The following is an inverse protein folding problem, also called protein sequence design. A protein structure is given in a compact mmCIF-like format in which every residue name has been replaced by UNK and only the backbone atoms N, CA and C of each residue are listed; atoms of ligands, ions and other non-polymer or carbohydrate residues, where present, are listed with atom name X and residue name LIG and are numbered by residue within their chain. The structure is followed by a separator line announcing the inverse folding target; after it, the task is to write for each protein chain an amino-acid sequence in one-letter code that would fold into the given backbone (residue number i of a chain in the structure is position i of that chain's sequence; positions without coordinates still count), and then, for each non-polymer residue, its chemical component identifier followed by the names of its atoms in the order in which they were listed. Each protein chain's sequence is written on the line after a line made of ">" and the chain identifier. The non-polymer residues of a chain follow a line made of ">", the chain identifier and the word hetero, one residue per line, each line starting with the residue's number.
data_IF_441563526818
#
_entry.id   IF_441563526818
#
_cell.length_a   1.000
_cell.length_b   1.000
_cell.length_c   1.000
_cell.angle_alpha   90.00
_cell.angle_beta   90.00
_cell.angle_gamma   90.00
#
_symmetry.space_group_name_H-M   'P 1'
#
loop_
_entity.id
_entity.type
_entity.pdbx_description
1 polymer ?
#
# COMPACT_ATOMS: atom_id res chain seq x y z
N UNK A 1 -26.02 -11.37 10.09
CA UNK A 1 -24.95 -11.77 10.92
C UNK A 1 -23.43 -10.99 9.90
N UNK A 2 -23.83 -11.01 8.55
CA UNK A 2 -22.48 -10.97 7.75
C UNK A 2 -22.49 -9.01 7.20
N UNK A 3 -23.79 -8.98 6.46
CA UNK A 3 -24.50 -7.48 6.69
C UNK A 3 -23.70 -6.94 7.65
N UNK A 4 -23.85 -7.13 9.04
CA UNK A 4 -23.56 -6.05 10.33
C UNK A 4 -21.93 -6.07 10.43
N UNK A 5 -21.25 -7.77 10.29
CA UNK A 5 -20.05 -7.71 10.19
C UNK A 5 -19.18 -6.39 9.27
N UNK A 6 -19.62 -6.48 8.15
CA UNK A 6 -19.53 -5.32 7.02
C UNK A 6 -19.55 -4.17 7.18
N UNK A 7 -20.74 -3.86 8.08
CA UNK A 7 -20.77 -1.99 8.71
C UNK A 7 -20.06 -2.03 9.88
N UNK A 8 -19.47 -3.04 10.71
CA UNK A 8 -19.14 -3.21 11.86
C UNK A 8 -17.76 -2.36 11.09
N UNK A 9 -16.78 -3.00 10.37
CA UNK A 9 -15.88 -3.14 9.94
C UNK A 9 -15.57 -1.31 9.22
N UNK A 10 -16.48 -1.40 8.60
CA UNK A 10 -16.19 0.02 7.99
C UNK A 10 -16.51 0.85 8.68
N UNK A 11 -17.05 1.14 9.73
CA UNK A 11 -17.38 2.07 10.96
C UNK A 11 -15.74 2.22 11.62
N UNK A 12 -15.30 1.06 11.89
CA UNK A 12 -13.84 1.09 12.38
C UNK A 12 -12.27 1.76 11.36
N UNK A 13 -13.13 1.54 9.99
CA UNK A 13 -11.79 2.25 9.33
C UNK A 13 -11.90 3.05 8.78
N UNK A 14 -13.44 4.04 8.95
CA UNK A 14 -13.46 5.33 8.55
C UNK A 14 -14.93 5.93 8.88
N UNK A 15 -14.97 7.39 9.32
CA UNK A 15 -16.48 7.51 9.23
C UNK A 15 -16.92 8.16 8.18
N UNK A 16 -16.26 8.30 7.06
CA UNK A 16 -17.10 8.90 5.40
C UNK A 16 -18.06 7.62 5.20
N UNK A 17 -18.74 8.58 4.76
CA UNK A 17 -20.00 7.52 3.53
C UNK A 17 -19.04 7.16 2.34
N UNK A 18 -19.43 5.99 1.32
CA UNK A 18 -19.25 5.23 -0.09
C UNK A 18 -18.41 4.06 0.38
N UNK A 19 -18.04 4.47 1.38
CA UNK A 19 -17.61 2.77 1.65
C UNK A 19 -18.19 1.58 1.75
N UNK A 20 -17.52 0.77 1.36
CA UNK A 20 -17.93 -0.92 1.98
C UNK A 20 -16.49 -1.90 2.26
N UNK A 21 -17.01 -2.63 3.18
CA UNK A 21 -15.78 -3.99 3.26
C UNK A 21 -16.22 -4.82 2.46
N UNK A 22 -14.95 -5.80 2.03
CA UNK A 22 -15.06 -6.95 0.94
C UNK A 22 -14.33 -7.83 2.34
N UNK A 23 -14.79 -8.89 1.82
CA UNK A 23 -14.65 -10.15 3.32
C UNK A 23 -14.00 -11.08 2.04
N UNK A 24 -12.50 -11.35 2.51
CA UNK A 24 -11.72 -12.38 1.64
C UNK A 24 -11.67 -13.60 2.62
N UNK A 25 -11.94 -14.84 2.00
CA UNK A 25 -11.64 -15.62 3.28
C UNK A 25 -10.17 -16.40 2.35
N UNK A 26 -9.37 -15.84 3.80
CA UNK A 26 -7.71 -16.89 3.62
C UNK A 26 -7.27 -16.02 4.61
N UNK A 27 -5.75 -16.03 4.02
CA UNK A 27 -4.32 -15.27 4.87
C UNK A 27 -4.44 -14.05 4.72
N UNK A 28 -3.73 -13.10 5.63
CA UNK A 28 -3.69 -11.61 5.21
C UNK A 28 -2.86 -11.68 3.83
N UNK A 29 -2.00 -12.64 3.20
CA UNK A 29 -1.36 -12.45 2.36
C UNK A 29 -1.98 -12.23 1.28
N UNK A 30 -3.41 -13.29 1.04
CA UNK A 30 -4.36 -13.34 0.23
C UNK A 30 -5.03 -11.87 0.21
N UNK A 31 -5.62 -11.67 0.81
CA UNK A 31 -6.25 -9.46 0.97
C UNK A 31 -5.37 -8.90 0.57
N UNK A 32 -3.93 -9.05 0.76
CA UNK A 32 -2.79 -8.07 -0.16
C UNK A 32 -2.81 -8.39 -1.62
N UNK A 33 -3.00 -9.59 -2.00
CA UNK A 33 -2.70 -10.11 -3.20
C UNK A 33 -4.50 -9.80 -4.38
N UNK A 34 -5.57 -9.54 -2.89
CA UNK A 34 -6.43 -8.93 -3.49
C UNK A 34 -6.75 -7.39 -3.81
N UNK A 35 -6.05 -6.37 -3.28
CA UNK A 35 -6.09 -4.68 -3.14
C UNK A 35 -5.35 -5.33 -4.23
N UNK A 36 -3.60 -5.48 -4.09
CA UNK A 36 -2.90 -5.34 -5.57
C UNK A 36 -3.91 -5.64 -6.86
N UNK A 37 -4.51 -6.99 -7.21
CA UNK A 37 -5.10 -7.36 -8.13
C UNK A 37 -6.22 -6.56 -8.87
N UNK A 38 -7.15 -5.84 -7.31
CA UNK A 38 -8.32 -5.05 -7.90
C UNK A 38 -7.61 -3.48 -7.79
N UNK A 39 -6.65 -2.99 -7.18
CA UNK A 39 -6.46 -1.46 -7.09
C UNK A 39 -5.59 -0.58 -8.29
N UNK A 40 -4.80 -1.74 -8.52
CA UNK A 40 -4.08 -1.33 -9.80
C UNK A 40 -4.35 -1.59 -11.17
N UNK A 41 -4.60 -0.91 -11.72
CA UNK A 41 -4.93 -0.89 -13.52
C UNK A 41 -3.99 -1.18 -13.99
N UNK A 42 -4.33 -1.57 -15.31
CA UNK A 42 -3.08 -2.29 -16.72
C UNK A 42 -2.30 -1.26 -16.96
N UNK A 43 -2.51 0.41 -16.97
CA UNK A 43 -1.75 1.19 -17.14
C UNK A 43 -0.67 1.84 -16.19
N UNK A 44 -1.23 1.30 -14.63
CA UNK A 44 -1.09 2.17 -13.63
C UNK A 44 1.17 1.42 -13.35
N UNK A 45 1.47 2.25 -12.58
CA UNK A 45 2.74 1.86 -11.44
C UNK A 45 2.90 1.38 -10.17
N UNK A 46 3.08 0.38 -9.87
CA UNK A 46 2.90 0.37 -8.33
C UNK A 46 4.52 0.68 -7.77
N UNK A 47 4.59 1.43 -6.42
CA UNK A 47 5.70 2.12 -6.04
C UNK A 47 5.67 1.04 -4.89
N UNK A 48 6.52 0.41 -4.32
CA UNK A 48 6.59 -0.81 -3.67
C UNK A 48 7.70 -0.77 -2.74
N UNK A 49 7.62 0.11 -1.53
CA UNK A 49 8.70 0.28 -0.29
C UNK A 49 8.96 -1.83 0.43
N UNK A 50 10.15 -1.79 0.19
CA UNK A 50 10.96 -2.66 0.67
C UNK A 50 11.53 -2.61 1.89
N UNK A 51 10.58 -2.65 2.66
CA UNK A 51 11.26 -2.46 4.45
C UNK A 51 11.43 -3.94 5.10
N UNK A 52 11.84 -5.19 4.69
CA UNK A 52 11.95 -6.46 5.20
C UNK A 52 11.16 -7.32 4.59
N UNK A 53 10.94 -8.87 4.87
CA UNK A 53 10.62 -10.01 4.11
C UNK A 53 8.85 -9.41 3.91
N UNK A 54 8.30 -8.53 4.14
CA UNK A 54 6.76 -8.00 3.63
C UNK A 54 6.84 -7.47 2.51
N UNK A 55 7.60 -6.48 2.44
CA UNK A 55 7.64 -5.73 1.59
C UNK A 55 8.59 -6.66 0.39
N UNK A 56 9.69 -7.74 0.31
CA UNK A 56 10.14 -8.60 -0.38
C UNK A 56 8.65 -9.12 -1.20
N UNK A 57 7.87 -9.44 -0.09
CA UNK A 57 6.92 -10.47 -0.80
C UNK A 57 5.68 -9.67 -1.42
N UNK A 58 5.66 -8.86 -1.11
CA UNK A 58 4.95 -7.51 -2.32
C UNK A 58 5.05 -7.89 -3.46
N UNK A 59 6.67 -7.24 -3.22
CA UNK A 59 7.13 -7.27 -4.88
C UNK A 59 6.99 -8.77 -5.54
N UNK A 60 7.77 -9.78 -4.96
CA UNK A 60 7.19 -11.28 -5.33
C UNK A 60 5.70 -11.51 -6.18
N UNK A 61 4.64 -11.12 -5.59
CA UNK A 61 3.49 -10.85 -5.66
C UNK A 61 2.71 -10.33 -7.05
N UNK A 62 3.48 -9.03 -6.63
CA UNK A 62 3.37 -7.84 -8.21
C UNK A 62 4.15 -8.78 -9.20
N UNK A 63 5.09 -9.23 -9.17
CA UNK A 63 6.00 -9.75 -10.47
C UNK A 63 5.16 -10.67 -10.85
N UNK A 64 4.64 -11.76 -9.55
CA UNK A 64 3.82 -13.23 -10.11
C UNK A 64 2.58 -12.65 -10.77
N UNK A 65 1.79 -11.52 -10.25
CA UNK A 65 0.72 -10.62 -11.29
C UNK A 65 0.62 -9.89 -12.42
N UNK A 66 1.65 -9.90 -13.22
CA UNK A 66 2.76 -9.03 -13.97
C UNK A 66 2.26 -7.41 -13.96
N UNK A 67 1.91 -7.12 -12.61
CA UNK A 67 1.74 -5.77 -12.29
C UNK A 67 3.20 -5.07 -12.68
N UNK A 68 2.90 -3.65 -13.40
CA UNK A 68 4.22 -3.04 -13.45
C UNK A 68 4.48 -2.63 -12.08
N UNK A 69 5.53 -2.25 -11.44
CA UNK A 69 6.30 -1.82 -9.97
C UNK A 69 7.55 -1.19 -10.22
N UNK A 70 8.08 -0.14 -9.03
CA UNK A 70 9.02 -0.06 -8.79
C UNK A 70 9.30 -0.27 -7.25
N UNK A 71 10.46 -1.50 -7.15
CA UNK A 71 11.13 -1.47 -6.40
C UNK A 71 11.62 -0.71 -5.39
N UNK A 72 11.10 -0.18 -4.12
CA UNK A 72 12.29 1.32 -3.00
C UNK A 72 13.04 0.41 -1.82
N UNK A 73 13.75 -0.03 -2.24
CA UNK A 73 14.66 -0.91 -0.92
C UNK A 73 14.93 0.26 0.27
N UNK A 74 15.04 -0.17 1.17
CA UNK A 74 15.20 0.96 2.56
C UNK A 74 15.94 0.06 3.55
N UNK A 75 16.09 -1.20 3.33
CA UNK A 75 16.43 -2.26 3.91
C UNK A 75 15.86 -2.33 5.08
N UNK A 76 16.07 -3.61 6.04
CA UNK A 76 14.79 -4.09 7.01
C UNK A 76 15.22 -3.33 8.24
N UNK A 77 15.86 -2.30 8.72
CA UNK A 77 16.22 -1.35 9.53
C UNK A 77 15.99 0.32 9.89
N UNK A 78 15.96 0.52 8.20
CA UNK A 78 16.22 2.09 7.82
C UNK A 78 15.02 2.22 8.02
N UNK A 79 14.77 3.90 8.12
CA UNK A 79 13.47 4.38 7.62
C UNK A 79 13.68 4.81 6.30
N UNK A 80 12.37 4.52 5.36
CA UNK A 80 12.59 5.00 4.26
C UNK A 80 13.14 6.34 3.95
N UNK A 81 13.79 6.88 3.45
CA UNK A 81 14.31 8.03 2.27
C UNK A 81 13.02 8.96 2.08
N UNK A 82 12.26 9.57 2.45
CA UNK A 82 11.20 10.08 2.11
C UNK A 82 11.32 11.08 1.13
N UNK A 83 12.66 11.73 0.65
CA UNK A 83 13.29 12.59 -0.35
C UNK A 83 13.84 11.60 -1.39
N UNK A 84 14.48 10.58 -1.27
CA UNK A 84 14.65 10.07 -2.72
C UNK A 84 13.31 8.81 -2.92
N UNK A 85 12.41 8.75 -2.63
CA UNK A 85 10.90 8.63 -2.57
C UNK A 85 10.31 9.66 -3.70
N UNK A 86 10.53 10.63 -3.12
CA UNK A 86 9.22 11.86 -3.86
C UNK A 86 9.99 12.08 -5.32
N UNK A 87 11.54 11.75 -5.38
CA UNK A 87 12.03 11.83 -6.51
C UNK A 87 12.05 10.62 -7.38
N UNK A 88 11.85 9.62 -7.38
CA UNK A 88 10.90 8.66 -7.81
C UNK A 88 9.54 8.85 -8.23
N UNK A 89 8.81 9.31 -7.55
CA UNK A 89 7.19 9.84 -7.62
C UNK A 89 7.46 10.78 -8.84
N UNK A 90 8.70 11.59 -8.83
CA UNK A 90 7.98 12.83 -9.89
C UNK A 90 9.00 12.04 -10.88
N UNK A 91 9.72 11.33 -11.07
CA UNK A 91 10.45 10.83 -12.12
C UNK A 91 9.71 9.81 -13.10
N UNK A 92 8.86 9.25 -12.49
CA UNK A 92 7.73 8.30 -13.35
C UNK A 92 5.86 8.82 -12.86
N UNK A 93 5.37 9.68 -13.75
CA UNK A 93 3.91 9.81 -13.35
C UNK A 93 3.49 8.83 -13.80
N UNK A 94 3.36 7.22 -13.87
CA UNK A 94 2.68 6.45 -13.82
C UNK A 94 2.51 5.38 -12.92
N UNK A 95 3.14 6.16 -11.85
CA UNK A 95 3.09 5.76 -10.14
C UNK A 95 2.06 5.80 -9.73
N UNK A 96 0.66 5.20 -9.45
CA UNK A 96 -0.18 6.17 -9.40
C UNK A 96 -0.53 5.02 -7.63
N UNK A 97 -0.05 4.13 -7.35
CA UNK A 97 -0.12 3.92 -5.91
C UNK A 97 1.19 3.52 -5.07
N UNK A 98 1.05 3.72 -3.89
CA UNK A 98 1.92 3.14 -3.29
C UNK A 98 2.19 2.01 -2.41
N UNK A 99 2.62 0.60 -1.77
CA UNK A 99 2.24 -0.54 -0.98
C UNK A 99 3.80 -0.23 -0.08
N UNK A 100 3.44 -0.43 0.84
CA UNK A 100 3.89 -0.47 2.19
C UNK A 100 3.81 -1.60 3.20
N UNK A 101 4.49 -2.09 4.38
CA UNK A 101 4.41 -2.79 5.18
C UNK A 101 4.73 -2.06 6.69
N UNK A 102 3.53 -1.52 7.36
CA UNK A 102 3.36 -0.84 8.51
C UNK A 102 4.07 -2.03 9.82
N UNK A 103 3.22 -3.50 9.39
CA UNK A 103 4.09 -4.04 10.66
C UNK A 103 5.06 -4.63 10.36
N UNK A 104 5.93 -4.18 11.43
CA UNK A 104 7.06 -5.45 11.87
C UNK A 104 6.84 -6.24 12.75
N UNK A 105 7.23 -7.37 12.82
CA UNK A 105 7.43 -8.37 13.80
C UNK A 105 8.68 -8.24 14.80
N UNK A 106 8.70 -8.23 15.78
CA UNK A 106 9.23 -7.92 16.76
C UNK A 106 10.59 -9.19 16.60
N UNK A 107 11.93 -9.04 16.99
CA UNK A 107 12.45 -7.59 17.91
C UNK A 107 13.49 -6.72 17.06
N UNK A 108 12.94 -5.59 17.21
CA UNK A 108 13.40 -4.54 17.17
C UNK A 108 13.26 -3.58 15.57
N UNK A 109 12.03 -3.23 16.13
CA UNK A 109 11.53 -1.69 15.39
C UNK A 109 10.94 -0.59 16.16
N UNK A 110 11.10 -0.44 17.06
CA UNK A 110 10.40 0.85 17.32
C UNK A 110 10.22 2.31 16.76
N UNK A 111 10.47 2.33 15.99
CA UNK A 111 10.79 3.56 14.83
C UNK A 111 9.55 3.78 14.62
N UNK A 112 8.99 4.69 15.05
CA UNK A 112 7.89 5.56 15.08
C UNK A 112 7.99 5.77 13.71
N UNK A 113 6.95 5.86 12.50
CA UNK A 113 7.37 6.30 11.66
C UNK A 113 6.36 7.67 11.80
N UNK A 114 6.86 8.52 11.63
CA UNK A 114 6.35 10.03 11.69
C UNK A 114 6.14 10.77 10.41
N UNK A 115 4.33 10.32 10.36
CA UNK A 115 3.88 10.99 9.59
C UNK A 115 4.21 12.74 9.12
N UNK A 116 5.11 12.16 7.85
CA UNK A 116 6.06 13.56 7.50
C UNK A 116 4.57 14.20 6.88
N UNK A 117 4.20 15.50 6.68
CA UNK A 117 3.35 16.19 6.06
C UNK A 117 3.67 16.38 4.71
N UNK A 118 4.62 15.74 3.44
CA UNK A 118 5.06 15.59 2.41
C UNK A 118 4.22 14.08 2.35
N UNK A 119 4.38 13.33 2.80
CA UNK A 119 3.58 12.14 2.95
C UNK A 119 2.09 12.08 2.42
N UNK A 120 1.45 13.39 3.24
CA UNK A 120 -0.16 13.24 3.19
C UNK A 120 -0.32 13.76 1.49
N UNK A 121 0.83 14.43 0.89
CA UNK A 121 0.53 15.34 -0.05
C UNK A 121 1.21 14.19 -1.15
N UNK A 122 1.62 13.12 -1.14
CA UNK A 122 2.20 12.15 -1.93
C UNK A 122 0.64 11.15 -2.23
N UNK A 123 0.40 11.02 -0.80
CA UNK A 123 -0.78 9.96 -0.59
C UNK A 123 -2.29 10.65 -1.35
N UNK A 124 -2.68 12.13 -1.53
CA UNK A 124 -3.88 12.83 -1.54
C UNK A 124 -3.55 12.81 -3.07
N UNK A 125 -3.29 12.77 -4.07
CA UNK A 125 -3.54 12.06 -5.57
C UNK A 125 -5.02 12.06 -5.93
N UNK A 126 -6.03 12.37 -5.70
CA UNK A 126 -7.21 12.10 -6.03
C UNK A 126 -7.40 10.77 -7.36
N UNK A 127 -8.16 10.17 -7.06
CA UNK A 127 -8.27 8.94 -7.96
C UNK A 127 -8.75 9.51 -9.61
N UNK A 128 -8.03 9.98 -10.41
CA UNK A 128 -8.53 10.55 -11.68
C UNK A 128 -9.93 9.67 -11.87
N UNK A 129 -11.39 10.28 -12.25
CA UNK A 129 -12.42 9.93 -12.76
C UNK A 129 -12.00 10.32 -13.88
N UNK A 130 -11.48 9.16 -14.72
CA UNK A 130 -11.64 8.88 -15.90
C UNK A 130 -13.21 9.17 -16.50
N UNK A 131 -13.88 9.82 -18.03
CA UNK A 131 -14.92 9.63 -18.42
C UNK A 131 -15.73 8.13 -18.80
#
# INVERSE_FOLDING_TARGET
>A
VVQSIRQQLVALATPSAGYTSVLLQGSGSFAVEGVLGTAIGLQDKLLIVNNGAYGARMIEMARLMDIDHHAFDCGEVNEPDVTAMEAVLKSDARISHIAWCTAKPPPACSTRCKRSPAWRRATARPLSSTP
#
